data_IF_078163839148
#
_entry.id   IF_078163839148
#
_cell.length_a   1.000
_cell.length_b   1.000
_cell.length_c   1.000
_cell.angle_alpha   90.00
_cell.angle_beta   90.00
_cell.angle_gamma   90.00
#
_symmetry.space_group_name_H-M   'P 1'
#
loop_
_entity.id
_entity.type
_entity.pdbx_description
1 polymer ?
#
# COMPACT_ATOMS: atom_id res chain seq x y z
N UNK A 1 3.48 7.83 18.51
CA UNK A 1 4.02 6.86 19.31
C UNK A 1 2.64 5.80 20.39
N UNK A 2 3.13 5.25 21.36
CA UNK A 2 1.91 4.59 21.55
C UNK A 2 2.69 3.47 22.63
N UNK A 3 2.30 3.95 24.02
CA UNK A 3 2.53 2.75 24.89
C UNK A 3 1.64 2.17 25.66
N UNK A 4 1.83 0.30 25.58
CA UNK A 4 0.94 -0.32 25.94
C UNK A 4 1.39 -1.30 26.75
N UNK A 5 0.54 -1.82 27.71
CA UNK A 5 0.44 -2.20 28.78
C UNK A 5 -0.12 -3.24 29.07
N UNK A 6 0.10 -4.63 29.37
CA UNK A 6 -0.90 -5.61 29.38
C UNK A 6 -0.38 -6.47 30.51
N UNK A 7 -1.48 -6.68 31.17
CA UNK A 7 -1.35 -7.68 32.46
C UNK A 7 -2.52 -9.08 32.36
N UNK A 8 -1.64 -10.21 32.63
CA UNK A 8 -2.67 -11.68 32.48
C UNK A 8 -1.90 -12.14 33.25
N UNK A 9 -3.56 -12.05 34.36
CA UNK A 9 -3.47 -13.39 36.02
C UNK A 9 -4.38 -14.39 35.23
N UNK A 10 -3.59 -15.49 35.26
CA UNK A 10 -4.30 -17.02 35.41
C UNK A 10 -4.82 -17.62 36.30
N UNK A 11 -5.73 -18.23 36.80
CA UNK A 11 -5.65 -18.61 38.06
C UNK A 11 -5.51 -20.59 38.42
N UNK A 12 -4.85 -20.81 37.28
CA UNK A 12 -3.85 -22.29 37.42
C UNK A 12 -2.75 -21.81 36.62
N UNK A 13 -2.26 -20.71 36.11
CA UNK A 13 -1.18 -20.43 35.17
C UNK A 13 -0.16 -19.51 35.98
N UNK A 14 0.82 -18.91 34.85
CA UNK A 14 1.65 -18.30 35.23
C UNK A 14 1.36 -16.67 34.87
N UNK A 15 1.29 -16.18 35.99
CA UNK A 15 1.59 -14.20 35.75
C UNK A 15 2.39 -13.79 34.46
N UNK A 16 1.86 -13.38 33.50
CA UNK A 16 2.71 -12.47 32.57
C UNK A 16 2.36 -11.11 32.25
N UNK A 17 3.43 -9.97 32.46
CA UNK A 17 3.53 -8.90 31.99
C UNK A 17 3.94 -8.76 30.82
N UNK A 18 3.27 -7.66 30.14
CA UNK A 18 3.96 -6.64 29.28
C UNK A 18 3.86 -5.81 28.83
N UNK A 19 5.13 -4.91 28.62
CA UNK A 19 5.59 -3.45 28.71
C UNK A 19 6.12 -2.95 26.97
N UNK A 20 5.42 -2.21 25.95
CA UNK A 20 5.52 -2.65 24.89
C UNK A 20 5.40 -1.03 24.19
N UNK A 21 6.01 -0.17 23.47
CA UNK A 21 6.30 0.94 22.44
C UNK A 21 6.01 0.77 21.39
N UNK A 22 4.51 1.27 20.32
CA UNK A 22 4.92 1.14 18.89
C UNK A 22 4.55 2.49 18.40
N UNK A 23 4.26 2.41 16.91
CA UNK A 23 4.40 3.92 16.31
C UNK A 23 4.96 3.50 15.04
N UNK A 24 4.52 4.13 14.11
CA UNK A 24 4.27 4.74 13.09
C UNK A 24 5.63 5.77 12.76
N UNK A 25 5.89 5.61 11.33
CA UNK A 25 6.99 6.52 10.78
C UNK A 25 6.76 6.95 9.46
N UNK A 26 7.48 8.29 9.14
CA UNK A 26 7.77 8.71 7.41
C UNK A 26 5.96 9.20 7.50
N UNK A 27 6.09 10.61 6.57
CA UNK A 27 4.91 11.07 5.83
C UNK A 27 3.79 10.20 5.97
N UNK A 28 4.01 9.36 5.00
CA UNK A 28 2.75 8.28 4.85
C UNK A 28 2.52 7.13 5.63
N UNK A 29 3.09 7.41 6.51
CA UNK A 29 3.00 6.39 7.80
C UNK A 29 3.12 4.76 7.60
N UNK A 30 3.86 4.84 6.04
CA UNK A 30 4.50 3.88 6.07
C UNK A 30 5.37 2.38 6.38
N UNK A 31 6.10 3.11 7.70
CA UNK A 31 6.80 2.08 8.06
C UNK A 31 6.17 2.35 9.94
N UNK A 32 6.25 0.94 10.32
CA UNK A 32 5.37 1.02 11.72
C UNK A 32 6.75 0.08 12.44
N UNK A 33 6.40 0.33 14.15
CA UNK A 33 7.73 -0.62 14.45
C UNK A 33 7.07 -0.77 16.21
N UNK A 34 7.51 -1.88 16.22
CA UNK A 34 7.13 -2.20 17.49
C UNK A 34 8.12 -2.62 18.43
N UNK A 35 8.08 -2.71 19.95
CA UNK A 35 9.26 -2.76 20.86
C UNK A 35 8.49 -3.61 21.78
N UNK A 36 8.93 -4.93 22.73
CA UNK A 36 7.84 -5.00 23.85
C UNK A 36 8.95 -5.80 24.44
N UNK A 37 8.55 -5.82 25.50
CA UNK A 37 9.58 -6.73 26.61
C UNK A 37 8.41 -7.44 27.60
N UNK A 38 8.17 -9.18 27.88
CA UNK A 38 7.39 -9.27 28.34
C UNK A 38 8.61 -10.52 29.24
N UNK A 39 7.61 -10.76 30.44
CA UNK A 39 7.66 -11.52 31.26
C UNK A 39 6.74 -12.10 32.07
N UNK A 40 7.20 -13.52 32.64
CA UNK A 40 6.24 -14.64 32.65
C UNK A 40 7.03 -15.50 33.48
N UNK A 41 6.50 -16.04 34.51
CA UNK A 41 6.74 -16.86 35.96
C UNK A 41 7.12 -17.79 35.00
N UNK A 42 6.69 -18.92 33.84
CA UNK A 42 7.11 -19.91 33.76
C UNK A 42 7.50 -20.00 32.63
N UNK A 43 7.85 -19.08 31.24
CA UNK A 43 8.81 -18.69 30.73
C UNK A 43 9.83 -18.23 30.66
N UNK A 44 9.86 -17.14 31.84
CA UNK A 44 10.80 -16.29 31.88
C UNK A 44 10.53 -15.54 31.26
N UNK A 45 11.89 -13.91 30.88
CA UNK A 45 11.51 -12.60 30.36
C UNK A 45 11.56 -13.36 28.39
N UNK A 46 11.05 -12.12 27.85
CA UNK A 46 11.14 -12.19 26.37
C UNK A 46 11.08 -10.80 25.77
N UNK A 47 11.79 -10.11 24.71
CA UNK A 47 11.65 -9.44 24.34
C UNK A 47 11.67 -9.39 22.82
N UNK A 48 10.99 -8.97 22.28
CA UNK A 48 10.13 -8.57 21.10
C UNK A 48 10.31 -7.03 20.39
N UNK A 49 10.99 -7.26 19.16
CA UNK A 49 11.27 -6.08 18.53
C UNK A 49 10.35 -6.40 16.60
N UNK A 50 9.71 -5.61 16.14
CA UNK A 50 9.42 -5.65 14.82
C UNK A 50 9.73 -4.37 14.43
N UNK A 51 9.53 -4.81 12.95
CA UNK A 51 9.45 -3.17 12.21
C UNK A 51 9.00 -4.01 10.73
N UNK A 52 8.10 -2.88 10.12
CA UNK A 52 7.16 -3.43 9.01
C UNK A 52 6.94 -2.37 8.20
N UNK A 53 7.58 -2.34 7.03
CA UNK A 53 7.59 -1.26 5.83
C UNK A 53 6.37 -1.60 4.53
N UNK A 54 5.47 -0.92 4.38
CA UNK A 54 4.96 -1.04 3.81
C UNK A 54 5.02 -0.01 2.44
N UNK A 55 5.81 -0.96 1.18
CA UNK A 55 5.80 -0.13 -0.25
C UNK A 55 4.91 0.35 -0.47
N UNK A 56 4.87 0.53 -2.19
CA UNK A 56 3.82 0.57 -3.27
C UNK A 56 3.74 -0.89 -3.63
N UNK A 57 5.49 -1.44 -4.00
CA UNK A 57 5.07 -3.08 -4.55
C UNK A 57 4.83 -3.94 -3.77
N UNK A 58 5.04 -4.12 -2.12
CA UNK A 58 4.62 -5.14 -1.22
C UNK A 58 5.23 -4.58 -0.06
N UNK A 59 5.10 -5.31 0.75
CA UNK A 59 5.56 -5.21 2.36
C UNK A 59 6.51 -6.12 2.75
N UNK A 60 7.30 -5.24 4.18
CA UNK A 60 8.86 -5.77 4.45
C UNK A 60 8.03 -5.93 5.64
N UNK A 61 8.44 -7.09 6.36
CA UNK A 61 7.99 -7.05 8.01
C UNK A 61 9.80 -7.84 8.26
N UNK A 62 10.24 -7.08 9.26
CA UNK A 62 11.70 -7.55 10.39
C UNK A 62 10.90 -7.81 11.62
N UNK A 63 11.52 -9.24 11.89
CA UNK A 63 11.06 -9.29 13.63
C UNK A 63 12.00 -9.86 13.93
N UNK A 64 12.41 -9.68 15.37
CA UNK A 64 13.28 -10.26 16.52
C UNK A 64 12.68 -10.59 17.69
N UNK A 65 13.02 -11.74 18.00
CA UNK A 65 12.41 -12.34 19.58
C UNK A 65 13.34 -13.19 20.25
N UNK A 66 13.70 -12.42 21.56
CA UNK A 66 14.42 -13.27 22.21
C UNK A 66 14.18 -13.69 23.71
N UNK A 67 13.79 -15.00 23.91
CA UNK A 67 13.10 -15.54 25.60
C UNK A 67 14.69 -16.31 26.01
N UNK A 68 14.15 -16.75 27.32
CA UNK A 68 14.95 -17.53 27.82
C UNK A 68 15.90 -18.42 27.36
N UNK A 69 15.23 -19.45 26.50
CA UNK A 69 16.01 -20.34 25.68
C UNK A 69 15.59 -20.71 24.28
N UNK A 70 15.28 -19.70 23.61
CA UNK A 70 15.51 -19.16 22.03
C UNK A 70 15.70 -18.06 22.13
N UNK A 71 15.91 -17.73 20.35
CA UNK A 71 16.33 -16.59 20.07
C UNK A 71 15.71 -17.39 18.19
N UNK A 72 14.66 -16.16 17.86
CA UNK A 72 14.67 -16.68 16.72
C UNK A 72 14.67 -14.73 15.86
N UNK A 73 15.00 -14.78 14.28
CA UNK A 73 15.17 -13.44 13.79
C UNK A 73 14.10 -14.02 12.65
N UNK A 74 12.98 -13.26 12.36
CA UNK A 74 11.94 -13.69 11.06
C UNK A 74 11.89 -12.35 10.11
N UNK A 75 12.29 -12.55 8.85
CA UNK A 75 12.15 -11.79 7.61
C UNK A 75 11.26 -12.42 6.65
N UNK A 76 10.11 -11.38 6.53
CA UNK A 76 9.18 -11.64 6.01
C UNK A 76 9.07 -10.63 5.16
N UNK A 77 8.52 -11.27 3.22
CA UNK A 77 8.46 -9.98 2.12
C UNK A 77 6.86 -10.83 1.91
N UNK A 78 5.83 -9.93 1.45
CA UNK A 78 4.76 -10.20 1.03
C UNK A 78 4.70 -9.01 0.11
N UNK A 79 4.10 -9.31 -1.28
CA UNK A 79 4.08 -8.85 -2.38
C UNK A 79 3.78 -9.67 -3.48
N UNK A 80 3.85 -9.10 -5.13
CA UNK A 80 2.96 -10.28 -6.15
C UNK A 80 4.01 -9.25 -7.21
N UNK A 81 4.10 -10.21 -7.95
CA UNK A 81 5.01 -10.07 -9.42
C UNK A 81 3.62 -10.65 -10.51
N UNK A 82 3.64 -9.45 -11.38
CA UNK A 82 2.47 -9.67 -12.48
C UNK A 82 3.49 -9.98 -13.76
N UNK A 83 3.54 -10.71 -14.90
CA UNK A 83 3.64 -10.75 -15.66
C UNK A 83 2.64 -10.66 -17.03
N UNK A 84 2.36 -9.18 -17.78
CA UNK A 84 1.62 -8.87 -18.57
C UNK A 84 2.28 -8.77 -20.04
N UNK A 85 1.50 -7.99 -21.34
CA UNK A 85 1.68 -7.48 -22.65
C UNK A 85 2.23 -6.59 -22.48
N UNK A 86 2.42 -5.60 -21.57
CA UNK A 86 3.28 -4.57 -21.29
C UNK A 86 4.50 -4.81 -20.45
N UNK A 87 4.88 -6.06 -19.86
CA UNK A 87 6.40 -6.79 -19.22
C UNK A 87 6.14 -7.00 -18.09
N UNK A 88 6.73 -7.02 -16.94
CA UNK A 88 6.51 -7.27 -15.05
C UNK A 88 6.51 -6.32 -14.61
N UNK A 89 5.02 -6.38 -13.86
CA UNK A 89 4.63 -5.22 -12.60
C UNK A 89 4.94 -6.16 -11.54
N UNK A 90 5.28 -5.34 -10.45
CA UNK A 90 5.65 -5.39 -8.86
C UNK A 90 4.17 -5.18 -8.51
N UNK A 91 3.62 -5.18 -7.46
CA UNK A 91 2.21 -5.10 -6.93
C UNK A 91 2.03 -5.51 -5.44
N UNK A 92 1.20 -4.89 -4.45
CA UNK A 92 1.20 -5.47 -3.05
C UNK A 92 0.14 -6.89 -3.29
N UNK A 93 0.24 -7.57 -2.27
CA UNK A 93 -0.45 -9.44 -2.12
C UNK A 93 -1.49 -9.05 -2.81
N UNK A 94 -1.71 -9.69 -4.04
CA UNK A 94 -3.11 -9.78 -4.78
C UNK A 94 -4.29 -10.95 -4.06
N UNK A 95 -5.50 -10.12 -4.56
CA UNK A 95 -6.40 -10.97 -3.85
C UNK A 95 -6.65 -11.77 -5.17
N UNK A 96 -7.95 -12.32 -5.18
CA UNK A 96 -8.77 -13.34 -6.36
C UNK A 96 -8.98 -12.53 -7.66
N UNK A 97 -9.53 -11.10 -7.45
CA UNK A 97 -9.91 -10.48 -8.79
C UNK A 97 -9.02 -9.38 -8.69
N UNK A 98 -8.62 -8.97 -9.81
CA UNK A 98 -7.51 -8.19 -10.01
C UNK A 98 -7.40 -7.00 -11.14
N UNK A 99 -6.72 -5.97 -11.07
CA UNK A 99 -6.77 -5.07 -12.00
C UNK A 99 -5.33 -4.72 -12.58
N UNK A 100 -5.02 -4.26 -13.68
CA UNK A 100 -3.66 -3.88 -14.03
C UNK A 100 -4.14 -2.09 -14.74
N UNK A 101 -3.61 -1.04 -14.21
CA UNK A 101 -4.16 0.02 -14.50
C UNK A 101 -2.90 0.17 -15.65
N UNK A 102 -2.81 0.68 -16.92
CA UNK A 102 -2.06 1.71 -17.27
C UNK A 102 -2.17 3.07 -17.45
N UNK A 103 -1.31 4.08 -17.06
CA UNK A 103 -1.40 5.49 -16.82
C UNK A 103 -0.10 5.93 -17.88
N UNK A 104 -0.07 5.55 -19.37
CA UNK A 104 1.22 6.52 -20.25
C UNK A 104 1.51 7.42 -19.82
N UNK A 105 2.58 7.46 -19.73
CA UNK A 105 3.52 9.00 -19.57
C UNK A 105 3.90 9.48 -18.03
N UNK A 106 2.89 9.11 -16.99
CA UNK A 106 2.98 9.35 -15.69
C UNK A 106 2.88 7.67 -14.63
N UNK A 107 4.12 8.49 -13.94
CA UNK A 107 5.03 7.53 -12.63
C UNK A 107 4.63 8.05 -11.72
N UNK A 108 4.49 7.15 -10.13
CA UNK A 108 4.34 7.76 -9.19
C UNK A 108 2.79 7.95 -8.58
N UNK A 109 2.32 8.20 -9.52
CA UNK A 109 0.20 8.74 -9.40
C UNK A 109 -0.25 7.69 -9.14
N UNK A 110 -0.80 7.48 -7.79
CA UNK A 110 -1.24 6.63 -6.27
C UNK A 110 -3.09 6.60 -7.65
N UNK A 111 -3.40 5.24 -7.03
CA UNK A 111 -4.75 5.45 -7.04
C UNK A 111 -5.64 5.51 -6.01
N UNK A 112 -7.04 6.13 -6.65
CA UNK A 112 -7.63 6.28 -5.10
C UNK A 112 -8.30 4.92 -4.34
N UNK A 113 -8.68 5.09 -3.26
CA UNK A 113 -9.31 4.02 -2.59
C UNK A 113 -8.30 2.66 -2.45
N UNK A 114 -7.11 2.43 -2.79
CA UNK A 114 -5.98 1.91 -2.78
C UNK A 114 -4.84 2.52 -2.16
N UNK A 115 -4.56 2.48 -0.75
CA UNK A 115 -3.51 3.35 0.31
C UNK A 115 -1.83 2.64 -0.70
N UNK A 116 -1.39 3.26 -0.77
CA UNK A 116 -0.11 3.17 -0.79
C UNK A 116 0.93 2.35 -2.34
N UNK A 117 -0.68 2.35 -3.33
CA UNK A 117 -0.18 1.90 -4.34
C UNK A 117 -0.24 3.04 -5.62
N UNK A 118 0.61 2.72 -5.84
CA UNK A 118 1.59 3.90 -7.03
C UNK A 118 1.84 3.43 -8.54
N UNK A 119 1.60 4.17 -9.34
CA UNK A 119 2.74 3.91 -10.62
C UNK A 119 4.34 3.80 -10.81
N UNK A 120 4.02 2.65 -11.59
CA UNK A 120 5.85 2.30 -11.55
C UNK A 120 6.37 3.58 -12.27
N UNK A 121 7.71 3.36 -12.30
CA UNK A 121 8.41 4.54 -13.58
C UNK A 121 8.22 4.05 -15.04
N UNK A 122 7.15 3.38 -15.45
CA UNK A 122 6.47 2.10 -16.50
C UNK A 122 4.90 3.18 -16.95
N UNK A 123 4.39 3.69 -15.63
CA UNK A 123 3.43 4.06 -15.63
C UNK A 123 2.10 2.68 -15.37
N UNK A 124 2.59 1.94 -14.88
CA UNK A 124 2.19 0.43 -14.28
C UNK A 124 1.64 0.24 -12.83
N UNK A 125 0.38 -0.15 -12.52
CA UNK A 125 0.14 -0.38 -11.36
C UNK A 125 -0.69 -1.45 -11.20
N UNK A 126 -0.89 -2.56 -9.69
CA UNK A 126 -1.72 -3.20 -9.96
C UNK A 126 -2.66 -3.10 -8.75
N UNK A 127 -3.56 -3.04 -9.01
CA UNK A 127 -5.00 -2.75 -8.11
C UNK A 127 -4.97 -4.21 -7.05
N UNK A 128 -4.90 -4.45 -6.37
CA UNK A 128 -4.83 -6.06 -5.57
C UNK A 128 -6.15 -6.70 -5.73
N UNK A 129 -7.27 -5.69 -5.30
CA UNK A 129 -8.27 -6.52 -4.81
C UNK A 129 -9.87 -5.57 -5.85
N UNK A 130 -10.57 -6.06 -6.36
CA UNK A 130 -11.62 -5.65 -6.96
C UNK A 130 -12.80 -6.92 -6.18
N UNK A 131 -13.63 -6.50 -5.84
CA UNK A 131 -15.27 -7.14 -5.89
C UNK A 131 -16.07 -7.33 -6.82
N UNK A 132 -16.03 -8.98 -7.38
CA UNK A 132 -16.53 -9.40 -8.39
C UNK A 132 -18.15 -9.37 -9.03
N UNK A 133 -18.71 -9.18 -10.00
CA UNK A 133 -19.98 -8.84 -10.60
C UNK A 133 -20.47 -7.83 -9.55
N UNK A 134 -19.52 -6.91 -9.76
CA UNK A 134 -19.83 -5.39 -8.59
C UNK A 134 -19.29 -4.20 -9.75
N UNK A 135 -19.72 -2.92 -10.05
CA UNK A 135 -19.08 -1.80 -10.44
C UNK A 135 -18.09 -1.31 -9.58
N UNK A 136 -16.30 -1.91 -9.91
CA UNK A 136 -15.52 -1.39 -9.36
C UNK A 136 -14.89 -0.11 -9.90
N UNK A 137 -14.94 1.45 -8.99
CA UNK A 137 -13.94 2.49 -9.87
C UNK A 137 -12.81 2.39 -9.29
N UNK A 138 -12.46 2.10 -10.25
CA UNK A 138 -10.67 2.74 -10.41
C UNK A 138 -10.55 4.31 -10.81
N UNK A 139 -10.73 4.84 -9.90
CA UNK A 139 -10.03 6.04 -9.86
C UNK A 139 -8.73 6.72 -9.53
N UNK A 140 -7.90 7.91 -10.36
CA UNK A 140 -6.22 8.07 -10.12
C UNK A 140 -6.60 9.40 -9.40
N UNK A 141 -5.35 9.25 -8.42
CA UNK A 141 -5.36 10.43 -7.56
C UNK A 141 -4.75 11.56 -7.87
N UNK A 142 -5.31 12.40 -8.81
CA UNK A 142 -4.74 13.68 -9.49
C UNK A 142 -4.13 14.78 -8.45
N UNK A 143 -4.07 14.89 -7.22
CA UNK A 143 -3.20 15.39 -6.15
C UNK A 143 -1.73 15.61 -6.18
N UNK A 144 -1.50 14.12 -7.25
CA UNK A 144 0.02 13.83 -6.97
C UNK A 144 0.94 14.40 -8.53
N UNK A 145 -0.27 14.52 -9.47
CA UNK A 145 -0.24 15.55 -10.70
C UNK A 145 0.59 16.69 -10.59
N UNK A 146 1.77 17.23 -11.30
CA UNK A 146 2.13 18.07 -12.14
C UNK A 146 1.05 19.41 -12.18
N UNK A 147 1.35 20.43 -11.58
CA UNK A 147 0.39 21.61 -11.75
C UNK A 147 -0.04 21.95 -13.24
N UNK A 148 0.86 21.49 -14.35
CA UNK A 148 0.82 21.78 -15.55
C UNK A 148 0.21 20.74 -17.13
N UNK A 149 0.14 19.71 -15.93
CA UNK A 149 -1.21 18.08 -16.14
C UNK A 149 -2.07 17.96 -15.91
N UNK A 150 -2.96 17.73 -16.74
CA UNK A 150 -4.51 16.90 -16.72
C UNK A 150 -4.43 15.51 -16.97
N UNK A 151 -5.36 14.89 -16.50
CA UNK A 151 -5.77 13.50 -16.63
C UNK A 151 -7.28 13.36 -17.42
N UNK A 152 -7.32 13.54 -18.63
CA UNK A 152 -8.41 14.13 -19.14
C UNK A 152 -9.80 13.02 -18.83
N UNK A 153 -9.16 11.85 -18.90
CA UNK A 153 -10.42 10.68 -17.31
C UNK A 153 -9.42 10.01 -16.69
N UNK A 154 -9.54 10.93 -15.60
CA UNK A 154 -8.85 10.07 -14.30
C UNK A 154 -9.93 9.21 -13.88
N UNK A 155 -11.27 8.09 -14.39
CA UNK A 155 -11.86 7.34 -13.56
C UNK A 155 -12.44 6.56 -14.49
N UNK A 156 -11.96 5.15 -14.64
CA UNK A 156 -12.69 4.00 -15.32
C UNK A 156 -13.76 2.99 -14.20
N UNK A 157 -14.75 2.70 -15.03
CA UNK A 157 -15.19 1.63 -14.52
C UNK A 157 -16.02 0.50 -14.70
N UNK A 158 -15.62 -1.04 -14.05
CA UNK A 158 -14.59 -2.42 -14.74
C UNK A 158 -15.69 -2.56 -13.43
N UNK A 159 -16.10 -4.15 -14.41
CA UNK A 159 -16.92 -5.33 -14.02
C UNK A 159 -16.72 -6.68 -13.89
N UNK A 160 -15.88 -6.89 -12.94
CA UNK A 160 -14.63 -8.16 -13.33
C UNK A 160 -15.58 -9.51 -13.24
N UNK A 161 -15.40 -10.51 -13.02
CA UNK A 161 -15.83 -11.69 -12.70
C UNK A 161 -15.30 -12.25 -11.88
N UNK A 162 -15.70 -13.13 -11.13
CA UNK A 162 -14.31 -13.80 -9.62
C UNK A 162 -12.94 -14.24 -10.39
N UNK A 163 -11.56 -14.31 -9.81
CA UNK A 163 -10.69 -14.72 -10.72
C UNK A 163 -10.23 -14.14 -11.62
N UNK A 164 -10.95 -13.10 -12.36
CA UNK A 164 -10.40 -12.25 -13.93
C UNK A 164 -9.46 -11.09 -13.10
N UNK A 165 -8.66 -11.00 -14.14
CA UNK A 165 -7.75 -9.95 -14.30
C UNK A 165 -8.00 -8.70 -15.53
N UNK A 166 -8.62 -7.94 -14.82
CA UNK A 166 -8.85 -6.78 -16.06
C UNK A 166 -7.99 -5.75 -16.17
N UNK A 167 -7.68 -5.11 -17.75
CA UNK A 167 -6.59 -4.38 -18.15
C UNK A 167 -7.21 -3.26 -18.26
N UNK A 168 -6.82 -2.18 -17.56
CA UNK A 168 -7.59 -0.91 -17.80
C UNK A 168 -6.66 0.11 -18.15
N UNK A 169 -6.68 0.55 -19.17
CA UNK A 169 -6.08 1.28 -20.58
C UNK A 169 -6.24 3.23 -19.49
N UNK A 170 -5.84 4.23 -19.31
CA UNK A 170 -6.02 5.48 -18.81
C UNK A 170 -5.53 6.46 -19.94
N UNK A 171 -6.37 7.52 -20.57
CA UNK A 171 -5.70 8.52 -21.17
C UNK A 171 -4.43 8.59 -20.71
N UNK A 172 -3.21 9.28 -21.77
CA UNK A 172 -2.16 9.73 -20.93
C UNK A 172 -2.58 10.73 -20.02
N UNK A 173 -1.35 11.58 -19.29
CA UNK A 173 -1.78 13.09 -18.90
C UNK A 173 -1.38 14.21 -20.30
N UNK A 174 -2.32 15.46 -20.61
CA UNK A 174 -1.65 15.95 -20.79
C UNK A 174 -1.63 18.01 -20.99
N UNK A 175 -0.37 18.08 -21.41
CA UNK A 175 -0.59 19.50 -20.80
C UNK A 175 -2.07 20.29 -20.70
N UNK A 176 -1.93 21.59 -19.54
CA UNK A 176 -2.77 22.11 -19.13
C UNK A 176 -2.84 23.24 -20.53
N UNK A 177 -3.34 23.06 -21.52
CA UNK A 177 -3.37 24.05 -22.73
C UNK A 177 -4.28 24.95 -22.20
N UNK A 178 -3.15 26.76 -22.12
CA UNK A 178 -4.53 27.60 -21.13
C UNK A 178 -5.20 28.35 -21.96
N UNK A 179 -6.14 28.27 -21.62
CA UNK A 179 -8.02 28.47 -22.69
C UNK A 179 -7.49 29.59 -22.96
N UNK A 180 -7.72 29.39 -24.66
CA UNK A 180 -7.38 30.01 -25.73
C UNK A 180 -7.76 31.84 -25.61
N UNK A 181 -6.74 32.29 -25.79
CA UNK A 181 -7.03 33.75 -25.15
C UNK A 181 -7.00 34.72 -26.56
N UNK A 182 -7.57 33.78 -27.29
CA UNK A 182 -7.66 34.49 -28.99
C UNK A 182 -9.48 34.52 -29.26
N UNK A 183 -9.86 34.88 -28.29
CA UNK A 183 -11.57 36.02 -29.13
C UNK A 183 -12.06 37.45 -28.31
N UNK A 184 -11.03 37.86 -27.50
CA UNK A 184 -11.11 39.48 -27.79
C UNK A 184 -9.72 40.67 -28.51
N UNK A 185 -10.42 40.26 -29.90
CA UNK A 185 -9.92 40.76 -31.23
C UNK A 185 -10.87 41.00 -31.99
N UNK A 186 -11.87 41.38 -32.08
CA UNK A 186 -12.69 41.79 -33.21
C UNK A 186 -12.69 43.76 -32.87
N UNK A 187 -12.01 44.48 -34.02
CA UNK A 187 -12.31 45.86 -33.75
C UNK A 187 -13.29 46.15 -34.83
N UNK A 188 -14.00 47.16 -34.13
CA UNK A 188 -15.25 47.45 -35.32
C UNK A 188 -15.42 49.35 -34.59
#
# INVERSE_FOLDING_TARGET
MKLNYDHRLAKNGADSRRVGVSGTLLSDYSLSYDLSTSQSQSAGSSQDASASYQYNAGSLRLGYARGRNYRQQNIELAGSLMAHAGGVTLGQTLGETMAIVQVPGAAGIGIDNQYGVTTDWRGYAVVSTLTPYRVNRLSLDTFELPDDEELPQPEIEVVPTAGAIMFSRFAPAQKLTPPDAARTSSPE
#
